data_IF_682984628839
#
_entry.id   IF_682984628839
#
_cell.length_a   1.000
_cell.length_b   1.000
_cell.length_c   1.000
_cell.angle_alpha   90.00
_cell.angle_beta   90.00
_cell.angle_gamma   90.00
#
_symmetry.space_group_name_H-M   'P 1'
#
loop_
_entity.id
_entity.type
_entity.pdbx_description
1 polymer ?
#
# COMPACT_ATOMS: atom_id res chain seq x y z
N UNK A 1 10.89 10.94 77.67
CA UNK A 1 12.27 10.84 76.59
C UNK A 1 12.11 11.01 75.11
N UNK A 2 12.30 11.83 74.41
CA UNK A 2 13.25 12.66 73.81
C UNK A 2 14.37 12.36 73.53
N UNK A 3 14.47 11.58 72.51
CA UNK A 3 15.27 12.28 70.95
C UNK A 3 15.39 12.10 70.13
N UNK A 4 15.64 12.60 69.02
CA UNK A 4 15.12 11.77 67.20
C UNK A 4 16.70 11.80 66.47
N UNK A 5 16.40 10.84 65.16
CA UNK A 5 17.58 11.30 64.06
C UNK A 5 16.52 11.46 63.36
N UNK A 6 17.30 12.79 62.35
CA UNK A 6 18.39 12.89 61.84
C UNK A 6 18.68 11.89 60.45
N UNK A 7 18.12 11.64 59.29
CA UNK A 7 18.50 12.62 57.78
C UNK A 7 19.96 12.30 57.34
N UNK A 8 19.30 12.15 55.81
CA UNK A 8 21.02 12.05 55.24
C UNK A 8 20.24 11.56 53.51
N UNK A 9 19.80 11.45 52.29
CA UNK A 9 21.06 12.69 51.45
C UNK A 9 20.21 12.21 50.22
N UNK A 10 19.20 12.11 49.86
CA UNK A 10 19.25 11.93 48.17
C UNK A 10 19.93 12.68 46.99
N UNK A 11 20.43 12.30 46.54
CA UNK A 11 21.30 13.04 45.59
C UNK A 11 20.68 12.78 44.23
N UNK A 12 20.23 13.80 43.44
CA UNK A 12 19.20 13.84 42.17
C UNK A 12 20.63 14.00 41.37
N UNK A 13 21.05 12.79 40.59
CA UNK A 13 22.19 12.54 39.02
C UNK A 13 21.47 12.80 38.21
N UNK A 14 21.50 14.39 38.00
CA UNK A 14 20.88 14.70 36.28
C UNK A 14 22.09 14.47 35.37
N UNK A 15 21.76 13.45 34.93
CA UNK A 15 22.62 13.35 33.52
C UNK A 15 21.65 14.41 32.51
N UNK A 16 22.34 15.25 31.87
CA UNK A 16 22.52 16.19 31.18
C UNK A 16 23.22 14.93 29.88
N UNK A 17 22.40 14.62 29.21
CA UNK A 17 23.29 13.73 28.28
C UNK A 17 23.08 14.85 26.64
N UNK A 18 24.75 15.60 26.50
CA UNK A 18 24.94 16.46 25.72
C UNK A 18 24.14 15.88 24.03
N UNK A 19 23.57 15.81 23.18
CA UNK A 19 24.09 15.76 21.77
C UNK A 19 25.31 16.35 21.62
N UNK A 20 25.97 15.58 20.41
CA UNK A 20 27.14 15.72 19.82
C UNK A 20 26.51 16.86 18.77
N UNK A 21 27.19 18.07 18.40
CA UNK A 21 26.80 18.85 16.94
C UNK A 21 26.64 17.85 15.61
N UNK A 22 26.16 18.29 14.84
CA UNK A 22 26.15 17.37 14.38
C UNK A 22 27.21 18.33 13.25
N UNK A 23 27.96 17.55 12.17
CA UNK A 23 29.13 17.96 11.16
C UNK A 23 28.06 17.84 9.91
N UNK A 24 28.19 19.75 9.46
CA UNK A 24 27.74 19.73 7.92
C UNK A 24 28.95 19.45 6.99
N UNK A 25 28.44 18.27 6.56
CA UNK A 25 29.11 17.81 5.43
C UNK A 25 28.63 18.62 4.32
N UNK A 26 29.76 20.22 4.33
CA UNK A 26 29.63 20.77 2.73
C UNK A 26 30.17 20.23 2.00
N UNK A 27 29.39 20.40 1.00
CA UNK A 27 29.53 19.05 -1.06
C UNK A 27 30.24 20.15 -1.22
N UNK A 28 31.55 20.56 -1.74
CA UNK A 28 32.23 21.08 -3.09
C UNK A 28 32.11 20.31 -4.32
N UNK A 29 32.06 20.90 -5.45
CA UNK A 29 31.93 20.90 -6.83
C UNK A 29 33.49 20.67 -6.97
N UNK A 30 34.03 19.51 -7.40
CA UNK A 30 35.49 19.27 -8.05
C UNK A 30 34.67 19.84 -9.37
N UNK A 31 35.51 20.39 -10.31
CA UNK A 31 35.95 21.25 -11.32
C UNK A 31 37.37 20.16 -11.63
N UNK A 32 37.06 19.15 -12.81
CA UNK A 32 38.22 19.01 -13.43
C UNK A 32 38.00 19.40 -15.06
N UNK A 33 39.05 20.23 -15.85
CA UNK A 33 39.04 20.59 -16.70
C UNK A 33 40.53 19.36 -17.22
N UNK A 34 40.67 18.43 -18.27
CA UNK A 34 41.38 18.34 -19.61
C UNK A 34 41.20 18.44 -20.52
N UNK A 35 41.35 18.79 -21.22
CA UNK A 35 41.65 19.02 -22.67
C UNK A 35 42.29 17.83 -23.22
N UNK A 36 42.02 17.08 -24.62
CA UNK A 36 42.81 17.04 -25.63
C UNK A 36 42.72 16.42 -27.13
N UNK A 37 42.52 16.94 -28.36
CA UNK A 37 41.91 16.57 -29.58
C UNK A 37 42.87 15.40 -29.96
N UNK A 38 42.27 14.94 -31.35
CA UNK A 38 42.30 14.10 -32.42
C UNK A 38 41.46 14.21 -33.22
N UNK A 39 41.08 14.89 -34.47
CA UNK A 39 41.71 14.65 -35.71
C UNK A 39 41.24 13.67 -37.01
N UNK A 40 40.55 13.71 -36.97
CA UNK A 40 40.79 13.35 -39.07
C UNK A 40 40.69 11.97 -39.46
N UNK A 41 40.05 11.58 -39.96
CA UNK A 41 40.05 10.50 -41.32
C UNK A 41 38.51 10.05 -41.86
N UNK A 42 38.34 10.45 -42.79
CA UNK A 42 37.97 9.95 -44.55
C UNK A 42 36.69 9.23 -44.82
N UNK A 43 36.11 9.44 -45.74
CA UNK A 43 35.20 8.94 -46.79
C UNK A 43 35.47 7.82 -47.52
N UNK A 44 34.35 7.20 -47.37
CA UNK A 44 33.83 6.02 -49.74
C UNK A 44 33.89 5.18 -49.07
N UNK A 45 33.00 3.79 -49.71
CA UNK A 45 31.84 4.09 -50.85
C UNK A 45 30.84 3.54 -50.69
N UNK A 46 30.12 3.65 -51.20
CA UNK A 46 28.55 3.01 -51.72
C UNK A 46 29.16 2.04 -52.65
N UNK A 47 27.83 0.69 -51.79
CA UNK A 47 27.65 -0.34 -52.74
C UNK A 47 26.44 -0.99 -52.74
N UNK A 48 25.49 -0.70 -53.69
CA UNK A 48 24.63 -0.76 -54.58
C UNK A 48 24.11 -2.14 -54.51
N UNK A 49 23.78 -3.22 -54.02
CA UNK A 49 23.41 -4.26 -54.63
C UNK A 49 21.68 -4.51 -54.16
N UNK A 50 21.19 -4.69 -55.39
CA UNK A 50 19.89 -4.71 -55.74
C UNK A 50 18.88 -6.26 -54.82
N UNK A 51 17.73 -5.85 -54.14
CA UNK A 51 17.25 -7.05 -53.39
C UNK A 51 16.02 -6.60 -54.49
N UNK A 52 15.41 -8.10 -54.69
CA UNK A 52 14.20 -8.42 -55.00
C UNK A 52 12.97 -7.70 -54.42
N UNK A 53 11.89 -7.14 -55.24
CA UNK A 53 10.67 -5.90 -54.60
C UNK A 53 9.88 -7.85 -54.73
N UNK A 54 10.35 -8.64 -53.27
CA UNK A 54 8.89 -9.40 -52.82
C UNK A 54 7.78 -8.84 -52.29
N UNK A 55 6.80 -8.11 -53.17
CA UNK A 55 5.58 -7.31 -53.17
C UNK A 55 4.60 -8.16 -52.25
N UNK A 56 4.97 -8.76 -51.19
CA UNK A 56 3.85 -9.67 -50.43
C UNK A 56 2.75 -8.51 -49.71
N UNK A 57 1.68 -8.61 -50.70
CA UNK A 57 0.41 -7.91 -49.66
C UNK A 57 -0.14 -9.02 -48.92
N UNK A 58 0.57 -8.81 -47.55
CA UNK A 58 0.02 -9.57 -46.45
C UNK A 58 -0.72 -8.28 -46.11
N UNK A 59 -2.43 -7.90 -46.08
CA UNK A 59 -3.29 -7.39 -45.80
C UNK A 59 -3.01 -7.47 -44.45
N UNK A 60 -3.06 -6.01 -44.26
CA UNK A 60 -2.20 -5.55 -42.16
C UNK A 60 -4.24 -6.26 -41.52
N UNK A 61 -3.43 -7.39 -41.33
CA UNK A 61 -4.86 -7.74 -40.21
C UNK A 61 -4.56 -6.64 -39.19
N UNK A 62 -5.71 -6.22 -39.42
CA UNK A 62 -6.25 -5.41 -38.31
C UNK A 62 -6.79 -5.64 -36.68
N UNK A 63 -5.96 -5.92 -35.86
CA UNK A 63 -5.76 -6.33 -34.53
C UNK A 63 -7.26 -5.87 -33.63
N UNK A 64 -7.69 -6.79 -33.65
CA UNK A 64 -9.57 -6.19 -33.32
C UNK A 64 -9.09 -5.70 -31.53
N UNK A 65 -9.62 -4.77 -31.18
CA UNK A 65 -8.69 -4.14 -29.99
C UNK A 65 -9.75 -5.52 -29.10
N UNK A 66 -9.32 -5.01 -27.54
CA UNK A 66 -9.86 -6.12 -26.68
C UNK A 66 -11.16 -5.83 -26.12
N UNK A 67 -11.97 -6.26 -26.05
CA UNK A 67 -13.47 -6.72 -25.54
C UNK A 67 -13.06 -5.64 -23.88
N UNK A 68 -14.41 -4.85 -24.04
CA UNK A 68 -14.53 -4.07 -22.55
C UNK A 68 -15.77 -5.15 -21.94
N UNK A 69 -14.89 -4.50 -20.46
CA UNK A 69 -15.48 -5.57 -19.42
C UNK A 69 -15.76 -4.94 -18.64
N UNK A 70 -17.01 -5.20 -17.38
CA UNK A 70 -17.28 -4.98 -16.23
C UNK A 70 -16.67 -5.35 -15.18
N UNK A 71 -15.89 -4.56 -13.92
CA UNK A 71 -15.21 -4.71 -13.10
C UNK A 71 -15.92 -4.10 -11.80
N UNK A 72 -16.05 -4.84 -11.06
CA UNK A 72 -16.56 -4.65 -9.47
C UNK A 72 -15.10 -5.17 -8.23
N UNK A 73 -15.15 -4.46 -7.49
CA UNK A 73 -13.46 -5.00 -6.59
C UNK A 73 -13.31 -3.52 -5.62
N UNK A 74 -12.29 -3.89 -4.99
CA UNK A 74 -11.45 -2.53 -4.00
C UNK A 74 -10.49 -2.24 -5.17
N UNK A 75 -10.47 -1.15 -5.07
CA UNK A 75 -9.59 0.28 -5.77
C UNK A 75 -8.63 0.80 -4.91
N UNK A 76 -7.19 1.11 -4.37
CA UNK A 76 -6.13 1.46 -4.02
C UNK A 76 -5.15 2.69 -4.87
N UNK A 77 -5.17 3.69 -4.20
CA UNK A 77 -4.00 4.08 -4.70
C UNK A 77 -3.14 5.22 -3.99
N UNK A 78 -2.22 5.50 -4.16
CA UNK A 78 -0.99 6.00 -3.48
C UNK A 78 -0.22 6.78 -4.51
N UNK A 79 0.94 7.23 -3.89
CA UNK A 79 2.18 7.32 -4.58
C UNK A 79 2.96 6.20 -5.25
N UNK A 80 2.90 6.40 -6.69
CA UNK A 80 3.62 5.13 -7.49
C UNK A 80 2.61 3.90 -7.86
N UNK A 81 1.67 3.99 -6.98
CA UNK A 81 0.59 2.98 -6.61
C UNK A 81 -0.75 3.01 -7.06
N UNK A 82 -1.46 2.26 -8.16
CA UNK A 82 -3.03 2.23 -8.09
C UNK A 82 -2.89 0.63 -8.59
N UNK A 83 -3.58 0.26 -8.17
CA UNK A 83 -4.12 -1.45 -8.37
C UNK A 83 -5.32 -1.31 -8.24
N UNK A 84 -6.15 -2.85 -8.61
CA UNK A 84 -7.53 -3.12 -8.44
C UNK A 84 -7.94 -4.33 -8.30
N UNK A 85 -8.19 -4.91 -7.51
CA UNK A 85 -8.17 -6.08 -7.00
C UNK A 85 -10.25 -6.80 -7.05
N UNK A 86 -10.21 -7.65 -8.27
CA UNK A 86 -11.67 -7.90 -8.31
C UNK A 86 -12.45 -8.77 -7.28
N UNK A 87 -13.68 -8.60 -7.10
CA UNK A 87 -14.60 -9.36 -5.77
C UNK A 87 -14.10 -10.79 -6.92
N UNK A 88 -13.69 -11.82 -5.45
CA UNK A 88 -13.84 -12.83 -6.01
C UNK A 88 -12.26 -13.52 -6.64
N UNK A 89 -11.59 -12.28 -6.63
CA UNK A 89 -9.99 -12.47 -7.43
C UNK A 89 -9.28 -12.37 -5.87
N UNK A 90 -8.13 -13.37 -6.33
CA UNK A 90 -6.74 -13.04 -5.33
C UNK A 90 -5.54 -12.19 -6.05
N UNK A 91 -6.36 -12.17 -7.40
CA UNK A 91 -5.11 -11.35 -8.40
C UNK A 91 -5.22 -10.09 -8.39
N UNK A 92 -4.55 -9.34 -7.91
CA UNK A 92 -4.11 -7.85 -8.05
C UNK A 92 -3.88 -7.28 -9.84
N UNK A 93 -5.04 -6.32 -10.20
CA UNK A 93 -3.82 -5.75 -11.24
C UNK A 93 -4.17 -4.14 -11.82
N UNK A 94 -3.12 -4.11 -12.03
CA UNK A 94 -2.72 -2.98 -12.57
C UNK A 94 -4.04 -1.74 -13.00
N UNK A 95 -4.45 -0.65 -12.71
CA UNK A 95 -4.96 0.30 -13.34
C UNK A 95 -4.00 1.45 -13.75
N UNK A 96 -4.65 1.90 -15.42
CA UNK A 96 -4.40 2.49 -16.42
C UNK A 96 -5.98 3.63 -16.28
N UNK A 97 -5.48 4.80 -15.42
CA UNK A 97 -7.40 5.93 -15.77
C UNK A 97 -5.79 7.31 -16.77
N UNK A 98 -6.17 6.97 -18.28
CA UNK A 98 -5.73 7.99 -19.12
C UNK A 98 -6.18 9.44 -19.06
N UNK A 99 -7.43 9.47 -18.92
CA UNK A 99 -8.45 10.34 -18.68
C UNK A 99 -8.13 11.03 -16.94
N UNK A 100 -7.73 10.53 -16.06
CA UNK A 100 -7.58 10.89 -15.10
C UNK A 100 -9.21 10.96 -13.93
N UNK A 101 -10.19 10.44 -14.93
CA UNK A 101 -11.57 10.76 -14.24
C UNK A 101 -11.92 9.04 -12.95
N UNK A 102 -10.58 8.59 -12.79
CA UNK A 102 -10.86 7.28 -11.90
C UNK A 102 -10.20 8.00 -10.56
N UNK A 103 -8.95 8.94 -10.51
CA UNK A 103 -8.33 9.65 -9.80
C UNK A 103 -8.88 10.40 -9.14
N UNK A 104 -9.43 11.43 -9.87
CA UNK A 104 -10.05 12.26 -9.54
C UNK A 104 -11.22 12.51 -8.42
N UNK A 105 -12.23 11.28 -8.79
CA UNK A 105 -13.12 10.86 -7.94
C UNK A 105 -13.09 10.22 -7.06
N UNK A 106 -11.78 9.58 -7.05
CA UNK A 106 -11.41 8.98 -5.83
C UNK A 106 -10.31 9.89 -4.92
N UNK A 107 -9.88 11.14 -5.46
CA UNK A 107 -9.40 12.26 -4.45
C UNK A 107 -10.45 12.95 -4.10
N UNK A 108 -11.57 12.63 -4.30
CA UNK A 108 -13.05 13.28 -4.06
C UNK A 108 -13.69 13.08 -2.81
N UNK A 109 -13.60 11.71 -2.94
CA UNK A 109 -13.72 10.72 -1.49
C UNK A 109 -13.02 10.64 -0.29
N UNK A 110 -11.51 10.32 -0.65
CA UNK A 110 -10.61 9.91 0.23
C UNK A 110 -10.22 11.04 1.02
N UNK A 111 -10.15 12.67 0.76
CA UNK A 111 -9.50 13.63 1.02
C UNK A 111 -7.81 13.65 0.65
N UNK A 112 -7.07 13.52 1.76
CA UNK A 112 -5.84 13.51 2.16
C UNK A 112 -5.13 12.35 2.37
N UNK A 113 -6.05 11.08 2.65
CA UNK A 113 -5.54 9.87 3.02
C UNK A 113 -5.45 8.91 2.39
N UNK A 114 -3.62 8.87 1.39
CA UNK A 114 -3.29 7.65 0.21
C UNK A 114 -3.20 6.35 0.72
N UNK A 115 -3.81 5.29 0.00
CA UNK A 115 -4.00 3.76 0.18
C UNK A 115 -5.00 3.52 0.84
N UNK A 116 -6.33 4.24 1.02
CA UNK A 116 -7.70 3.81 1.36
C UNK A 116 -8.54 2.69 1.00
N UNK A 117 -8.42 1.71 1.17
CA UNK A 117 -9.40 1.17 0.29
C UNK A 117 -10.93 1.95 -0.21
N UNK A 118 -11.29 1.88 -1.43
CA UNK A 118 -12.51 2.45 -2.04
C UNK A 118 -13.23 1.54 -2.95
N UNK A 119 -14.29 0.93 -2.55
CA UNK A 119 -15.21 0.12 -3.74
C UNK A 119 -15.13 0.96 -4.75
N UNK A 120 -15.07 0.12 -5.94
CA UNK A 120 -15.03 0.76 -7.51
C UNK A 120 -15.78 -0.42 -8.30
N UNK A 121 -16.59 0.00 -8.99
CA UNK A 121 -17.31 -0.33 -10.16
C UNK A 121 -17.54 0.36 -11.76
N UNK A 122 -16.33 -0.35 -12.64
CA UNK A 122 -16.06 0.31 -13.84
C UNK A 122 -16.06 -0.76 -15.24
N UNK A 123 -15.72 0.17 -16.49
CA UNK A 123 -15.91 -0.84 -17.41
C UNK A 123 -14.39 -0.92 -17.71
N UNK A 124 -13.79 -1.67 -18.31
CA UNK A 124 -12.33 -1.09 -18.49
C UNK A 124 -12.18 -2.60 -19.86
N UNK A 125 -10.65 -2.15 -19.93
CA UNK A 125 -9.82 -3.22 -21.32
C UNK A 125 -8.74 -4.25 -20.41
N UNK A 126 -8.55 -5.34 -20.78
CA UNK A 126 -7.60 -6.12 -20.25
C UNK A 126 -6.33 -5.46 -21.12
N UNK A 127 -5.20 -5.14 -21.15
CA UNK A 127 -3.82 -4.96 -21.70
C UNK A 127 -3.20 -5.58 -21.00
N UNK A 128 -1.99 -6.82 -22.02
CA UNK A 128 -1.03 -7.49 -21.73
C UNK A 128 0.05 -6.40 -21.18
N UNK A 129 0.76 -7.04 -20.20
CA UNK A 129 1.85 -6.07 -19.64
C UNK A 129 3.36 -6.29 -20.55
N UNK A 130 4.14 -5.96 -20.60
CA UNK A 130 5.47 -5.79 -21.02
C UNK A 130 6.30 -5.43 -19.87
N UNK A 131 7.19 -5.89 -20.15
CA UNK A 131 8.79 -5.56 -18.75
C UNK A 131 9.16 -3.81 -18.81
N UNK A 132 8.40 -3.36 -19.87
CA UNK A 132 8.65 -1.69 -19.92
C UNK A 132 8.14 -0.94 -19.07
N UNK A 133 6.98 -1.10 -18.92
CA UNK A 133 5.80 -1.01 -17.79
C UNK A 133 6.27 -0.39 -16.77
N UNK A 134 7.14 0.10 -16.76
CA UNK A 134 7.60 0.57 -14.95
C UNK A 134 7.02 0.33 -14.14
N UNK A 135 6.40 1.00 -13.20
CA UNK A 135 5.50 0.35 -11.78
C UNK A 135 5.02 -0.57 -11.71
N UNK A 136 4.11 -0.83 -13.41
CA UNK A 136 2.77 -1.78 -13.66
C UNK A 136 3.62 -3.11 -14.44
N UNK A 137 5.25 -3.41 -14.02
CA UNK A 137 5.50 -4.82 -14.38
C UNK A 137 5.61 -5.64 -13.60
N UNK A 138 5.28 -5.35 -12.28
CA UNK A 138 5.54 -6.15 -10.93
C UNK A 138 3.82 -7.07 -11.17
N UNK A 139 2.79 -6.57 -11.85
CA UNK A 139 1.39 -7.32 -11.98
C UNK A 139 1.87 -8.28 -13.69
N UNK A 140 0.07 -9.18 -13.62
CA UNK A 140 -0.06 -10.17 -14.54
C UNK A 140 -1.08 -9.14 -15.41
N UNK A 141 -1.19 -8.09 -15.64
CA UNK A 141 -2.09 -7.76 -16.58
C UNK A 141 -2.74 -6.50 -15.78
N UNK A 142 -3.07 -5.40 -16.84
CA UNK A 142 -3.41 -3.94 -16.69
C UNK A 142 -4.59 -4.41 -16.82
N UNK A 143 -5.65 -2.97 -16.56
CA UNK A 143 -6.93 -2.48 -16.72
C UNK A 143 -7.02 -1.03 -16.74
N UNK A 144 -7.08 -1.16 -18.27
CA UNK A 144 -7.57 0.17 -18.96
C UNK A 144 -8.97 0.64 -18.74
N UNK A 145 -9.08 2.11 -18.29
CA UNK A 145 -10.53 2.67 -17.41
C UNK A 145 -11.12 3.06 -18.52
N UNK A 146 -12.16 2.67 -19.16
CA UNK A 146 -13.08 3.00 -20.29
C UNK A 146 -14.22 4.23 -19.90
N UNK A 147 -15.03 3.39 -18.55
CA UNK A 147 -15.79 4.09 -17.77
C UNK A 147 -15.66 4.15 -16.32
N UNK A 148 -16.14 5.27 -15.44
CA UNK A 148 -16.39 4.62 -14.21
C UNK A 148 -17.72 4.75 -14.00
N UNK A 149 -18.30 3.43 -13.36
CA UNK A 149 -19.78 3.25 -13.06
C UNK A 149 -20.21 3.70 -11.64
N UNK A 150 -19.72 3.42 -10.77
CA UNK A 150 -19.57 3.70 -9.41
C UNK A 150 -18.40 3.79 -8.39
N UNK A 151 -18.09 4.80 -7.69
CA UNK A 151 -17.21 4.37 -6.61
C UNK A 151 -17.49 5.15 -5.33
N UNK A 152 -17.15 4.49 -4.19
CA UNK A 152 -17.54 5.13 -2.98
C UNK A 152 -16.92 4.34 -1.55
N UNK A 153 -16.94 4.64 -0.89
CA UNK A 153 -15.75 4.09 0.65
C UNK A 153 -16.39 3.05 0.56
N UNK A 154 -15.40 2.22 0.86
CA UNK A 154 -15.37 0.66 1.14
C UNK A 154 -16.08 0.64 2.42
N UNK A 155 -17.28 -0.29 2.25
CA UNK A 155 -17.72 -1.05 3.27
C UNK A 155 -17.50 -2.17 3.34
N UNK A 156 -16.93 -2.82 4.36
CA UNK A 156 -16.87 -4.67 4.77
C UNK A 156 -18.22 -5.11 5.04
N UNK A 157 -19.21 -5.20 4.35
CA UNK A 157 -20.44 -6.02 4.46
C UNK A 157 -20.33 -7.11 3.78
N UNK A 158 -18.40 -8.08 3.25
CA UNK A 158 -18.91 -9.20 2.76
C UNK A 158 -19.18 -9.47 1.78
N UNK A 159 -19.71 -8.70 0.54
CA UNK A 159 -20.59 -9.00 -0.69
C UNK A 159 -19.54 -9.29 -1.62
N UNK A 160 -18.41 -8.45 -1.72
CA UNK A 160 -17.15 -8.27 -2.69
C UNK A 160 -16.34 -9.89 -2.06
N UNK A 161 -15.94 -9.78 -0.95
CA UNK A 161 -14.47 -10.54 -0.26
C UNK A 161 -15.09 -10.39 1.56
N UNK A 162 -15.46 -12.21 1.70
CA UNK A 162 -15.19 -12.57 2.77
C UNK A 162 -14.27 -11.86 3.96
N UNK A 163 -15.31 -11.88 4.85
CA UNK A 163 -14.21 -10.52 6.27
C UNK A 163 -14.16 -11.51 6.95
N UNK A 164 -12.66 -12.22 7.43
CA UNK A 164 -12.71 -12.57 9.37
C UNK A 164 -12.85 -11.85 10.30
N UNK A 165 -12.43 -10.51 10.25
CA UNK A 165 -12.61 -9.57 11.39
C UNK A 165 -12.53 -8.08 10.61
N UNK A 166 -13.70 -7.62 11.75
CA UNK A 166 -13.43 -5.71 11.75
C UNK A 166 -13.25 -5.88 13.01
N UNK A 167 -12.38 -4.82 13.56
CA UNK A 167 -11.79 -4.17 14.49
C UNK A 167 -11.68 -3.07 14.27
N UNK A 168 -11.82 -2.43 15.40
CA UNK A 168 -11.88 -0.71 16.15
C UNK A 168 -11.28 -0.24 17.31
N UNK A 169 -10.87 0.80 17.75
CA UNK A 169 -10.37 1.55 18.88
C UNK A 169 -10.04 2.83 18.43
N UNK A 170 -9.92 3.49 19.85
CA UNK A 170 -10.42 4.99 20.49
C UNK A 170 -9.33 5.64 20.76
N UNK A 171 -8.32 4.87 21.45
CA UNK A 171 -6.87 5.55 21.77
C UNK A 171 -5.84 4.95 21.93
N UNK A 172 -4.91 5.17 20.54
CA UNK A 172 -5.41 6.14 19.38
C UNK A 172 -6.13 6.03 18.80
N UNK A 173 -6.76 6.67 17.35
CA UNK A 173 -8.39 6.45 16.40
C UNK A 173 -7.59 5.21 15.73
N UNK A 174 -8.26 4.28 15.49
CA UNK A 174 -7.54 2.81 14.59
C UNK A 174 -8.82 1.53 14.16
N UNK A 175 -8.54 1.50 12.73
CA UNK A 175 -9.07 -0.01 12.50
C UNK A 175 -8.86 -0.63 11.68
N UNK A 176 -9.17 -2.36 11.32
CA UNK A 176 -8.19 -3.10 11.40
C UNK A 176 -9.21 -3.89 10.34
N UNK A 177 -9.52 -4.81 9.14
CA UNK A 177 -10.50 -5.16 8.56
C UNK A 177 -9.31 -6.20 7.65
N UNK A 178 -10.03 -7.50 7.95
CA UNK A 178 -8.71 -8.86 8.07
C UNK A 178 -9.97 -9.43 6.68
N UNK A 179 -9.58 -9.48 5.52
CA UNK A 179 -9.88 -10.06 4.87
C UNK A 179 -9.88 -11.70 4.30
N UNK A 180 -10.67 -12.44 4.18
CA UNK A 180 -10.01 -13.74 4.69
C UNK A 180 -9.72 -14.28 3.05
N UNK A 181 -8.44 -15.17 3.29
CA UNK A 181 -7.85 -15.21 2.23
C UNK A 181 -7.05 -14.20 1.25
N UNK A 182 -7.00 -12.98 1.96
CA UNK A 182 -6.79 -11.80 0.47
C UNK A 182 -6.11 -10.48 1.21
N UNK A 183 -6.60 -9.47 1.72
CA UNK A 183 -5.73 -8.56 2.14
C UNK A 183 -6.29 -8.34 3.42
N UNK A 184 -5.35 -7.70 4.14
CA UNK A 184 -5.42 -6.80 5.54
C UNK A 184 -5.25 -5.38 5.28
N UNK A 185 -5.96 -4.55 5.86
CA UNK A 185 -6.18 -3.09 5.48
C UNK A 185 -6.02 -2.77 7.15
N UNK A 186 -5.36 -2.05 7.52
CA UNK A 186 -4.90 -1.40 8.80
C UNK A 186 -4.84 0.78 8.42
N UNK A 187 -5.76 1.10 9.60
CA UNK A 187 -5.50 2.49 9.57
C UNK A 187 -5.47 3.47 10.90
N UNK A 188 -4.67 3.87 10.97
CA UNK A 188 -4.41 4.59 12.44
C UNK A 188 -4.45 6.31 12.11
N UNK A 189 -5.01 6.77 13.12
CA UNK A 189 -5.41 8.17 13.13
C UNK A 189 -4.18 9.10 14.05
N UNK A 190 -3.24 7.97 14.35
CA UNK A 190 -2.16 8.42 15.06
C UNK A 190 -0.78 9.27 14.79
N UNK A 191 -0.70 10.52 15.36
CA UNK A 191 0.63 11.60 14.54
C UNK A 191 -0.09 12.44 13.77
N UNK A 192 0.72 13.31 12.84
CA UNK A 192 0.24 14.40 12.13
C UNK A 192 -0.87 13.75 10.58
N UNK A 193 -0.46 13.11 9.98
CA UNK A 193 -0.88 12.31 9.21
C UNK A 193 -1.63 10.75 9.21
N UNK A 194 -3.05 10.34 9.15
CA UNK A 194 -3.67 9.04 9.16
C UNK A 194 -2.42 8.47 8.19
N UNK A 195 -2.34 6.95 8.78
CA UNK A 195 -1.39 5.94 8.42
C UNK A 195 -2.06 4.92 7.67
N UNK A 196 -2.20 4.03 6.72
CA UNK A 196 -2.80 3.32 5.96
C UNK A 196 -2.27 2.43 5.45
N UNK A 197 -1.91 1.04 5.88
CA UNK A 197 -1.26 -0.32 5.75
C UNK A 197 -2.13 -1.06 5.05
N UNK A 198 -1.27 -1.65 3.25
CA UNK A 198 -2.24 -2.84 2.87
C UNK A 198 -1.16 -3.74 3.33
N UNK A 199 -1.65 -4.81 3.61
CA UNK A 199 -0.84 -6.59 3.79
C UNK A 199 -1.43 -7.34 3.46
N UNK A 200 -1.22 -8.77 3.36
CA UNK A 200 -1.16 -9.77 2.87
C UNK A 200 -1.96 -10.29 3.72
N UNK A 201 -2.97 -11.33 3.57
CA UNK A 201 -4.03 -12.06 4.83
C UNK A 201 -2.66 -13.35 4.82
N UNK A 202 -2.46 -13.63 6.05
CA UNK A 202 -1.69 -14.66 6.65
C UNK A 202 -2.89 -15.57 7.69
N UNK A 203 -2.89 -16.93 7.70
CA UNK A 203 -3.65 -17.74 8.60
C UNK A 203 -3.23 -17.38 10.10
N UNK A 204 -4.03 -17.45 11.05
CA UNK A 204 -3.89 -17.12 12.17
C UNK A 204 -3.21 -18.52 12.89
N UNK A 205 -2.53 -18.45 14.01
CA UNK A 205 -2.32 -19.21 15.31
C UNK A 205 -3.69 -19.37 16.47
N UNK A 206 -4.23 -20.12 16.45
CA UNK A 206 -5.31 -20.54 16.74
C UNK A 206 -4.84 -21.09 18.12
N UNK A 207 -5.39 -20.48 19.56
CA UNK A 207 -4.80 -21.28 20.78
C UNK A 207 -5.82 -20.71 21.82
N UNK A 208 -6.70 -21.95 21.98
CA UNK A 208 -8.01 -21.91 23.16
C UNK A 208 -8.83 -20.44 22.78
N UNK A 209 -9.43 -19.92 22.82
CA UNK A 209 -9.95 -18.44 22.88
C UNK A 209 -9.15 -17.33 22.02
N UNK A 210 -8.05 -17.58 22.06
CA UNK A 210 -7.35 -16.64 20.87
C UNK A 210 -7.35 -16.91 19.65
N UNK A 211 -7.25 -15.94 18.70
CA UNK A 211 -6.69 -15.87 17.31
C UNK A 211 -5.28 -15.07 16.97
N UNK A 212 -4.10 -15.22 16.74
CA UNK A 212 -2.97 -14.48 17.04
C UNK A 212 -2.55 -14.41 15.19
N UNK A 213 -2.55 -13.27 14.49
CA UNK A 213 -1.75 -12.81 13.40
C UNK A 213 -0.87 -12.13 13.62
N UNK A 214 0.15 -12.36 12.56
CA UNK A 214 1.34 -11.74 12.39
C UNK A 214 1.45 -11.53 10.89
N UNK A 215 1.19 -10.19 9.98
CA UNK A 215 1.01 -9.59 9.21
C UNK A 215 2.29 -8.91 8.92
N UNK A 216 3.21 -9.69 7.59
CA UNK A 216 4.28 -8.59 6.76
C UNK A 216 3.91 -7.41 6.51
N UNK A 217 4.62 -6.24 6.64
CA UNK A 217 4.28 -5.66 5.05
C UNK A 217 4.63 -5.47 3.60
N UNK A 218 4.29 -4.97 2.24
CA UNK A 218 4.78 -5.15 1.02
C UNK A 218 5.97 -4.29 1.06
N UNK A 219 6.49 -3.27 2.27
CA UNK A 219 7.94 -2.68 2.32
C UNK A 219 8.88 -3.47 2.61
N UNK A 220 10.14 -3.45 2.13
CA UNK A 220 11.08 -4.34 2.37
C UNK A 220 11.69 -4.03 4.00
N UNK A 221 10.88 -3.36 4.75
CA UNK A 221 11.42 -3.29 6.46
C UNK A 221 10.94 -4.17 6.87
N UNK A 222 11.84 -4.87 8.13
CA UNK A 222 11.54 -6.09 8.72
C UNK A 222 10.05 -6.03 9.22
N UNK A 223 9.69 -5.35 9.64
CA UNK A 223 8.34 -4.79 10.46
C UNK A 223 7.61 -6.13 10.70
N UNK A 224 6.90 -5.83 11.27
CA UNK A 224 5.08 -6.66 11.41
C UNK A 224 4.24 -6.27 11.95
N UNK A 225 3.12 -6.28 11.45
CA UNK A 225 1.69 -6.15 12.47
C UNK A 225 1.44 -7.27 12.97
N UNK A 226 0.75 -7.06 14.42
CA UNK A 226 1.10 -8.23 15.31
C UNK A 226 -0.39 -8.02 15.66
N UNK A 227 -1.67 -8.83 15.55
CA UNK A 227 -3.14 -8.94 16.18
C UNK A 227 -3.17 -10.00 17.29
N UNK A 228 -4.10 -9.87 18.25
CA UNK A 228 -4.62 -10.53 19.26
C UNK A 228 -5.92 -10.52 19.44
N UNK A 229 -7.09 -11.37 18.86
CA UNK A 229 -8.37 -11.28 19.04
C UNK A 229 -8.88 -12.24 20.31
N UNK A 230 -9.36 -12.05 21.48
CA UNK A 230 -9.36 -12.84 22.25
C UNK A 230 -10.84 -12.97 22.30
N UNK A 231 -11.82 -13.68 22.29
CA UNK A 231 -13.25 -13.88 22.24
C UNK A 231 -13.77 -13.85 23.89
N UNK A 232 -13.97 -12.76 24.02
CA UNK A 232 -13.72 -11.79 25.25
C UNK A 232 -14.82 -10.42 24.57
N UNK A 233 -16.21 -10.14 25.40
CA UNK A 233 -16.81 -9.25 25.35
C UNK A 233 -16.67 -8.23 25.56
N UNK A 234 -16.39 -7.00 24.49
CA UNK A 234 -15.90 -5.88 24.75
C UNK A 234 -16.71 -4.99 24.09
N UNK A 235 -17.18 -3.54 25.12
CA UNK A 235 -17.68 -2.62 24.48
C UNK A 235 -16.67 -1.03 23.53
N UNK A 236 -17.50 -0.77 22.80
CA UNK A 236 -16.91 0.37 21.97
C UNK A 236 -18.38 0.89 21.52
N UNK A 237 -18.00 2.17 21.33
CA UNK A 237 -18.99 3.21 21.29
C UNK A 237 -20.68 2.95 21.76
N UNK A 238 -20.85 1.91 22.29
CA UNK A 238 -22.08 2.07 22.95
C UNK A 238 -22.45 0.67 23.04
N UNK A 239 -21.87 -0.29 21.83
CA UNK A 239 -22.15 -1.44 21.36
C UNK A 239 -21.22 -2.43 22.23
N UNK A 240 -21.59 -3.93 22.38
CA UNK A 240 -20.99 -4.66 22.93
C UNK A 240 -20.67 -5.95 22.02
N UNK A 241 -19.40 -5.76 21.59
CA UNK A 241 -18.92 -6.95 20.67
C UNK A 241 -18.57 -8.14 21.13
N UNK A 242 -18.07 -9.16 19.93
CA UNK A 242 -17.68 -10.14 20.71
C UNK A 242 -16.35 -10.59 21.03
N UNK A 243 -15.29 -9.95 20.36
CA UNK A 243 -13.99 -9.74 21.01
C UNK A 243 -13.13 -8.53 21.48
N UNK A 244 -12.04 -8.67 22.51
CA UNK A 244 -11.11 -7.76 22.42
C UNK A 244 -9.97 -7.94 21.55
N UNK A 245 -9.61 -6.71 21.39
CA UNK A 245 -8.60 -6.69 20.62
C UNK A 245 -7.20 -6.14 20.99
N UNK A 246 -5.95 -6.47 20.72
CA UNK A 246 -4.78 -6.16 20.98
C UNK A 246 -4.35 -6.04 19.97
N UNK A 247 -3.28 -4.96 19.29
CA UNK A 247 -2.59 -4.80 18.00
C UNK A 247 -1.74 -4.15 18.53
N UNK A 248 0.16 -4.80 18.04
CA UNK A 248 1.17 -3.77 18.07
C UNK A 248 1.61 -3.75 16.91
N UNK A 249 1.64 -2.28 16.40
CA UNK A 249 2.10 -1.64 15.02
C UNK A 249 2.93 -0.68 15.23
N UNK A 250 3.99 -0.70 15.27
CA UNK A 250 5.77 0.13 15.04
C UNK A 250 5.77 0.60 16.15
N UNK A 251 5.55 -0.70 17.39
CA UNK A 251 6.23 -0.40 18.68
C UNK A 251 4.72 0.18 19.45
N UNK A 252 3.94 0.49 19.28
CA UNK A 252 2.79 0.85 19.26
C UNK A 252 1.42 -0.15 19.40
N UNK A 253 1.29 -0.31 21.02
CA UNK A 253 0.05 -0.51 21.04
C UNK A 253 -1.43 -0.28 21.24
N UNK A 254 -2.24 -0.69 20.26
CA UNK A 254 -3.21 -0.18 20.33
C UNK A 254 -4.38 -1.58 21.20
N UNK A 255 -5.80 -0.85 21.64
CA UNK A 255 -6.70 -1.96 21.86
C UNK A 255 -8.15 -1.34 21.60
N UNK A 256 -8.63 -1.82 21.25
CA UNK A 256 -10.14 -2.11 20.72
C UNK A 256 -10.73 -3.03 20.80
N UNK A 257 -11.86 -3.51 19.95
CA UNK A 257 -12.93 -4.71 19.81
C UNK A 257 -13.11 -4.72 18.89
N UNK A 258 -13.87 -5.77 18.36
CA UNK A 258 -13.77 -6.26 16.82
C UNK A 258 -15.64 -7.68 17.25
N UNK A 259 -15.74 -7.67 15.93
CA UNK A 259 -16.58 -8.72 15.56
C UNK A 259 -16.45 -9.61 14.58
N UNK A 260 -16.30 -10.95 14.68
CA UNK A 260 -16.21 -12.02 13.19
C UNK A 260 -17.60 -11.68 12.49
N UNK A 261 -16.97 -12.06 10.98
CA UNK A 261 -18.21 -11.96 9.91
C UNK A 261 -18.13 -13.31 9.39
#
# INVERSE_FOLDING_TARGET
MKKPGIFFGLFALLFLSACPPQQDSTHSPDTDPNASSQASTASSPQDSSGLPLIKNSSKPQQASLPAVKTYRGIFLSGEGLQYFKACGSKEELWVEDPEGVLMKRHAALQGLIDLEPVYLEFKARELALTSGDGFASGYRKALRVDSVLTIQNWVSDGRCFPTDFIATGHRPEWSLQILKHNQVYFKSLEGEFPVVESMNWQAPVIEGNQWKYTFRYRSAESETLQATFRKEPCQDGGQTLDFKVQLLFRGINYEGCARQL
#
